data_IF_724105542967
#
_entry.id   IF_724105542967
#
_cell.length_a   1.000
_cell.length_b   1.000
_cell.length_c   1.000
_cell.angle_alpha   90.00
_cell.angle_beta   90.00
_cell.angle_gamma   90.00
#
_symmetry.space_group_name_H-M   'P 1'
#
loop_
_entity.id
_entity.type
_entity.pdbx_description
1 polymer ?
#
# COMPACT_ATOMS: atom_id res chain seq x y z
N UNK A 1 19.03 -45.29 34.67
CA UNK A 1 19.25 -45.95 33.39
C UNK A 1 18.68 -44.90 32.42
N UNK A 2 19.35 -44.99 31.14
CA UNK A 2 19.09 -43.79 30.37
C UNK A 2 18.18 -44.17 29.48
N UNK A 3 17.42 -42.95 28.70
CA UNK A 3 16.63 -43.21 27.63
C UNK A 3 16.70 -41.74 27.02
N UNK A 4 18.00 -41.72 26.13
CA UNK A 4 18.28 -40.58 25.31
C UNK A 4 17.21 -40.91 23.80
N UNK A 5 16.08 -40.11 23.45
CA UNK A 5 15.80 -39.91 21.91
C UNK A 5 16.12 -39.06 21.29
N UNK A 6 17.84 -39.09 20.86
CA UNK A 6 18.00 -38.18 19.89
C UNK A 6 17.17 -39.04 18.66
N UNK A 7 17.14 -37.84 17.39
CA UNK A 7 16.88 -37.53 16.08
C UNK A 7 15.77 -38.15 15.75
N UNK A 8 15.23 -36.89 15.12
CA UNK A 8 15.36 -36.30 13.93
C UNK A 8 14.98 -34.50 13.82
N UNK A 9 15.63 -33.67 13.93
CA UNK A 9 15.54 -31.89 13.70
C UNK A 9 15.70 -32.63 12.27
N UNK A 10 14.48 -32.80 11.53
CA UNK A 10 14.39 -32.52 9.94
C UNK A 10 13.97 -31.55 9.58
N UNK A 11 15.60 -31.10 9.32
CA UNK A 11 15.59 -29.57 8.24
C UNK A 11 14.60 -29.92 7.38
N UNK A 12 13.27 -28.99 7.68
CA UNK A 12 12.31 -29.17 6.13
C UNK A 12 12.64 -28.04 5.47
N UNK A 13 13.40 -28.86 4.29
CA UNK A 13 13.45 -28.14 3.48
C UNK A 13 12.60 -26.83 3.15
N UNK A 14 13.38 -25.66 3.69
CA UNK A 14 12.37 -24.55 3.25
C UNK A 14 12.76 -24.27 1.66
N UNK A 15 11.71 -24.93 1.24
CA UNK A 15 11.31 -24.26 -0.23
C UNK A 15 10.91 -23.06 0.05
N UNK A 16 11.44 -22.18 -0.40
CA UNK A 16 11.17 -20.74 -0.49
C UNK A 16 10.69 -20.51 -1.74
N UNK A 17 8.92 -21.23 -1.64
CA UNK A 17 8.70 -20.73 -2.54
C UNK A 17 8.39 -19.55 -3.01
N UNK A 18 8.90 -18.61 -4.03
CA UNK A 18 9.10 -17.03 -3.53
C UNK A 18 7.83 -16.64 -4.10
N UNK A 19 7.07 -16.39 -2.82
CA UNK A 19 5.32 -15.85 -3.27
C UNK A 19 5.63 -14.53 -4.67
N UNK A 20 5.11 -15.21 -5.41
CA UNK A 20 4.92 -14.12 -6.51
C UNK A 20 3.68 -12.92 -6.37
N UNK A 21 4.49 -11.74 -6.02
CA UNK A 21 3.64 -10.77 -5.26
C UNK A 21 3.26 -10.39 -7.12
N UNK A 22 1.72 -10.76 -7.23
CA UNK A 22 0.65 -9.97 -8.09
C UNK A 22 0.23 -8.60 -8.10
N UNK A 23 0.38 -7.75 -9.30
CA UNK A 23 -0.36 -6.31 -9.67
C UNK A 23 -1.50 -6.23 -8.26
N UNK A 24 -2.42 -7.41 -8.26
CA UNK A 24 -3.39 -7.11 -7.51
C UNK A 24 -3.29 -7.17 -6.11
N UNK A 25 -2.19 -8.20 -5.41
CA UNK A 25 -1.68 -7.97 -4.67
C UNK A 25 -1.29 -6.49 -3.58
N UNK A 26 -0.24 -5.98 -4.83
CA UNK A 26 0.23 -4.71 -4.34
C UNK A 26 -0.79 -4.02 -4.46
N UNK A 27 -2.30 -3.25 -5.52
CA UNK A 27 -3.11 -2.42 -5.53
C UNK A 27 -3.89 -3.06 -3.92
N UNK A 28 -3.99 -4.39 -3.85
CA UNK A 28 -5.46 -4.59 -2.69
C UNK A 28 -4.18 -4.09 -1.14
N UNK A 29 -3.25 -4.55 -1.19
CA UNK A 29 -2.49 -3.90 0.18
C UNK A 29 -2.07 -2.52 0.35
N UNK A 30 -1.91 -1.74 -0.87
CA UNK A 30 -1.57 -0.17 -1.53
C UNK A 30 -3.08 0.30 -0.29
N UNK A 31 -3.94 -0.19 -1.11
CA UNK A 31 -5.14 0.54 -1.04
C UNK A 31 -5.63 0.61 0.27
N UNK A 32 -5.48 -0.68 0.72
CA UNK A 32 -5.75 -0.58 2.10
C UNK A 32 -4.85 0.39 3.19
N UNK A 33 -3.30 0.22 2.95
CA UNK A 33 -2.40 0.87 3.71
C UNK A 33 -2.58 2.50 3.68
N UNK A 34 -3.40 3.09 2.40
CA UNK A 34 -3.42 4.63 2.18
C UNK A 34 -5.04 4.58 3.13
N UNK A 35 -6.02 3.92 2.79
CA UNK A 35 -7.20 4.78 3.42
C UNK A 35 -6.67 4.39 4.98
N UNK A 36 -5.79 3.81 5.87
CA UNK A 36 -5.54 3.66 6.85
C UNK A 36 -4.98 5.01 7.29
N UNK A 37 -3.77 5.37 6.55
CA UNK A 37 -2.94 6.05 6.84
C UNK A 37 -3.71 7.96 6.19
N UNK A 38 -4.69 7.91 5.73
CA UNK A 38 -5.78 8.95 5.46
C UNK A 38 -6.56 8.98 6.29
N UNK A 39 -6.87 7.98 7.41
CA UNK A 39 -8.22 8.48 8.36
C UNK A 39 -6.92 8.56 9.27
N UNK A 40 -5.90 8.01 9.83
CA UNK A 40 -5.12 8.54 10.63
C UNK A 40 -4.54 10.12 10.63
N UNK A 41 -4.22 10.59 9.20
CA UNK A 41 -3.78 11.79 9.02
C UNK A 41 -5.23 13.07 8.81
N UNK A 42 -6.44 12.43 8.43
CA UNK A 42 -7.36 13.12 9.52
C UNK A 42 -7.47 13.59 10.78
N UNK A 43 -7.14 12.53 11.18
CA UNK A 43 -6.86 12.45 13.07
C UNK A 43 -6.06 13.53 13.53
N UNK A 44 -5.42 13.80 13.11
CA UNK A 44 -3.96 14.20 13.63
C UNK A 44 -3.68 15.47 13.17
N UNK A 45 -4.25 15.64 12.15
CA UNK A 45 -4.11 16.76 11.04
C UNK A 45 -5.40 17.52 10.92
N UNK A 46 -6.41 16.59 10.87
CA UNK A 46 -7.32 17.83 11.01
C UNK A 46 -7.81 17.33 9.28
N UNK A 47 -7.48 17.43 7.93
CA UNK A 47 -7.26 17.26 6.92
C UNK A 47 -6.40 16.11 5.99
N UNK A 48 -6.87 15.88 4.69
CA UNK A 48 -6.35 14.95 4.12
C UNK A 48 -6.43 15.52 2.20
N UNK A 49 -5.09 15.52 2.07
CA UNK A 49 -5.09 15.62 0.05
C UNK A 49 -5.05 14.62 -0.50
N UNK A 50 -6.44 14.49 -1.67
CA UNK A 50 -6.38 13.89 -2.27
C UNK A 50 -6.86 14.05 -4.14
N UNK A 51 -6.59 13.18 -5.01
CA UNK A 51 -7.07 13.29 -6.20
C UNK A 51 -8.58 13.44 -6.42
N UNK A 52 -9.09 13.86 -7.01
CA UNK A 52 -10.79 14.00 -6.81
C UNK A 52 -10.78 14.86 -8.05
N UNK A 53 -11.95 14.04 -9.20
CA UNK A 53 -12.06 14.31 -10.22
C UNK A 53 -11.68 15.65 -11.03
N UNK A 54 -10.06 15.14 -11.32
CA UNK A 54 -9.39 15.98 -12.23
C UNK A 54 -8.94 16.98 -11.17
N UNK A 55 -8.86 17.41 -9.96
CA UNK A 55 -8.55 18.10 -9.05
C UNK A 55 -7.47 17.71 -8.25
N UNK A 56 -6.64 18.22 -7.71
CA UNK A 56 -5.85 17.99 -6.17
C UNK A 56 -6.44 18.94 -5.13
N UNK A 57 -7.38 18.01 -4.43
CA UNK A 57 -8.18 18.93 -3.31
C UNK A 57 -6.95 18.58 -1.48
N UNK A 58 -7.78 19.67 -1.02
CA UNK A 58 -7.55 19.14 0.71
C UNK A 58 -9.50 19.04 0.84
N UNK A 59 -9.44 17.80 1.85
CA UNK A 59 -11.41 17.65 2.47
C UNK A 59 -10.35 17.95 4.02
N UNK A 60 -10.82 18.32 4.88
CA UNK A 60 -10.59 18.94 5.87
C UNK A 60 -11.89 17.96 6.88
N UNK A 61 -11.38 17.92 8.11
CA UNK A 61 -12.38 17.24 9.21
C UNK A 61 -13.67 17.33 9.24
N UNK A 62 -14.18 18.75 8.95
CA UNK A 62 -15.52 18.87 8.83
C UNK A 62 -16.58 18.98 7.84
N UNK A 63 -15.64 18.24 6.79
CA UNK A 63 -16.39 18.07 4.95
C UNK A 63 -15.94 18.76 3.77
N UNK A 64 -15.52 19.88 4.46
CA UNK A 64 -15.38 21.15 3.64
C UNK A 64 -14.24 21.20 2.49
N UNK A 65 -14.13 21.31 1.60
CA UNK A 65 -13.48 20.60 -0.18
C UNK A 65 -12.62 22.05 -0.20
N UNK A 66 -11.37 22.07 -0.23
CA UNK A 66 -10.92 23.21 -1.52
C UNK A 66 -9.90 22.65 -2.00
N UNK A 67 -9.86 23.17 -3.58
CA UNK A 67 -9.21 23.07 -4.53
C UNK A 67 -7.99 23.63 -4.45
N UNK A 68 -7.15 22.83 -4.48
CA UNK A 68 -5.44 23.33 -4.49
C UNK A 68 -5.02 23.46 -5.76
N UNK A 69 -5.11 22.23 -7.03
CA UNK A 69 -4.67 22.44 -8.63
C UNK A 69 -5.47 21.47 -9.38
N UNK A 70 -5.68 22.05 -10.25
CA UNK A 70 -6.34 20.83 -11.94
C UNK A 70 -5.13 20.27 -12.26
N UNK A 71 -5.46 19.05 -12.35
CA UNK A 71 -4.63 17.85 -12.85
C UNK A 71 -4.83 18.24 -14.22
N UNK A 72 -3.93 18.88 -15.11
CA UNK A 72 -4.21 18.67 -16.31
C UNK A 72 -3.43 17.93 -17.01
N UNK A 73 -4.18 16.89 -17.44
CA UNK A 73 -3.72 15.75 -18.05
C UNK A 73 -2.20 15.24 -18.59
N UNK A 74 -1.91 14.31 -17.73
CA UNK A 74 -0.19 14.09 -18.64
C UNK A 74 -0.34 13.07 -19.35
N UNK A 75 -0.49 14.26 -20.74
CA UNK A 75 -0.17 13.14 -22.40
C UNK A 75 1.32 12.77 -22.19
N UNK A 76 2.03 12.60 -21.34
CA UNK A 76 3.50 11.73 -21.93
C UNK A 76 3.18 10.03 -20.78
N UNK A 77 2.40 9.44 -21.91
CA UNK A 77 2.91 7.81 -21.71
C UNK A 77 4.20 8.03 -21.45
N UNK A 78 5.08 8.21 -20.45
CA UNK A 78 6.58 7.25 -20.15
C UNK A 78 6.68 5.41 -20.69
N UNK A 79 6.97 5.53 -21.56
CA UNK A 79 7.06 3.92 -21.76
C UNK A 79 7.73 3.70 -20.64
N UNK A 80 7.27 2.32 -19.83
CA UNK A 80 7.37 2.18 -18.49
C UNK A 80 8.26 0.71 -19.15
N UNK A 81 9.16 0.60 -19.27
CA UNK A 81 10.11 -0.55 -19.21
C UNK A 81 10.45 -1.02 -18.01
N UNK A 82 10.06 -2.53 -17.55
CA UNK A 82 10.91 -3.00 -16.47
C UNK A 82 11.56 -4.45 -16.79
N UNK A 83 12.61 -4.34 -16.78
CA UNK A 83 13.77 -5.70 -16.92
C UNK A 83 13.31 -6.63 -15.79
#
# INVERSE_FOLDING_TARGET
MKNNKNSHKTASKLRTQKAYLTKRDIVRVSKAAITKASDQAMKTAGYVIKAENGWVVRENQDGSIQRIKEIKGASTLHKLVLD
#
